data_IF_741141839643
#
_entry.id   IF_741141839643
#
_cell.length_a   1.000
_cell.length_b   1.000
_cell.length_c   1.000
_cell.angle_alpha   90.00
_cell.angle_beta   90.00
_cell.angle_gamma   90.00
#
_symmetry.space_group_name_H-M   'P 1'
#
loop_
_entity.id
_entity.type
_entity.pdbx_description
1 polymer ?
#
# COMPACT_ATOMS: atom_id res chain seq x y z
N UNK A 1 -22.58 15.13 1.76
CA UNK A 1 -22.11 14.86 3.00
C UNK A 1 -22.72 14.01 4.20
N UNK A 2 -23.82 13.26 3.95
CA UNK A 2 -24.70 13.38 4.96
C UNK A 2 -24.85 11.36 5.17
N UNK A 3 -24.31 10.43 3.75
CA UNK A 3 -24.64 9.16 4.00
C UNK A 3 -23.04 8.48 4.76
N UNK A 4 -21.94 9.12 5.04
CA UNK A 4 -20.56 8.62 5.55
C UNK A 4 -20.55 8.44 6.98
N UNK A 5 -21.25 9.49 7.52
CA UNK A 5 -21.09 9.58 9.24
C UNK A 5 -22.03 8.65 10.08
N UNK A 6 -22.82 8.03 9.88
CA UNK A 6 -23.87 7.06 10.31
C UNK A 6 -23.25 5.76 10.37
N UNK A 7 -22.40 5.48 9.54
CA UNK A 7 -21.67 4.08 9.61
C UNK A 7 -21.20 4.39 10.33
N UNK A 8 -19.97 4.88 10.92
CA UNK A 8 -18.64 4.99 12.12
C UNK A 8 -19.13 5.39 13.36
N UNK A 9 -20.24 4.82 13.61
CA UNK A 9 -20.78 4.74 15.26
C UNK A 9 -20.65 3.17 15.57
N UNK A 10 -20.16 2.24 15.33
CA UNK A 10 -19.73 1.27 15.46
C UNK A 10 -19.17 1.17 17.17
N UNK A 11 -19.49 1.09 18.17
CA UNK A 11 -19.04 1.06 19.38
C UNK A 11 -17.42 0.22 19.32
N UNK A 12 -16.77 0.03 20.36
CA UNK A 12 -15.59 -0.62 20.07
C UNK A 12 -16.03 -2.21 20.48
N UNK A 13 -16.92 -2.32 21.07
CA UNK A 13 -17.45 -3.52 21.98
C UNK A 13 -18.75 -4.59 20.77
N UNK A 14 -19.24 -3.83 19.65
CA UNK A 14 -19.56 -4.96 18.59
C UNK A 14 -18.51 -6.09 18.06
N UNK A 15 -19.44 -7.35 17.80
CA UNK A 15 -18.43 -8.06 17.13
C UNK A 15 -18.13 -8.43 15.78
N UNK A 16 -16.95 -8.36 15.41
CA UNK A 16 -16.64 -8.34 14.19
C UNK A 16 -17.86 -9.08 12.82
N UNK A 17 -18.30 -7.83 11.85
CA UNK A 17 -19.39 -8.56 11.48
C UNK A 17 -19.01 -9.47 9.98
N UNK A 18 -19.51 -10.91 9.91
CA UNK A 18 -19.32 -12.17 9.43
C UNK A 18 -20.26 -12.28 8.35
N UNK A 19 -19.79 -12.23 6.99
CA UNK A 19 -20.58 -12.00 5.83
C UNK A 19 -20.29 -13.44 4.91
N UNK A 20 -21.74 -14.19 3.92
CA UNK A 20 -21.40 -15.19 3.57
C UNK A 20 -20.88 -14.62 2.08
N UNK A 21 -20.07 -15.77 1.27
CA UNK A 21 -18.96 -15.52 0.26
C UNK A 21 -20.46 -14.94 -1.28
N UNK A 22 -21.26 -15.00 -1.12
CA UNK A 22 -22.54 -14.50 -1.75
C UNK A 22 -22.83 -12.78 -1.46
N UNK A 23 -22.88 -12.46 -0.56
CA UNK A 23 -22.99 -11.25 0.36
C UNK A 23 -22.37 -9.84 -0.27
N UNK A 24 -23.29 -8.91 -1.10
CA UNK A 24 -22.62 -7.72 -1.18
C UNK A 24 -21.57 -7.35 -0.79
N UNK A 25 -21.05 -6.74 -1.78
CA UNK A 25 -19.06 -6.16 -1.24
C UNK A 25 -19.06 -4.78 -1.96
N UNK A 26 -19.24 -3.81 -1.02
CA UNK A 26 -19.22 -2.39 -1.03
C UNK A 26 -17.27 -1.75 -1.72
N UNK A 27 -18.04 -1.34 -3.23
CA UNK A 27 -16.62 -0.40 -3.66
C UNK A 27 -16.92 0.70 -3.22
N UNK A 28 -15.42 0.83 -3.34
CA UNK A 28 -14.97 2.07 -2.96
C UNK A 28 -14.10 2.99 -3.92
N UNK A 29 -14.17 4.27 -3.97
CA UNK A 29 -13.75 5.27 -4.93
C UNK A 29 -12.70 5.35 -5.00
N UNK A 30 -12.18 5.21 -6.45
CA UNK A 30 -10.16 5.93 -6.31
C UNK A 30 -9.95 6.65 -5.67
N UNK A 31 -10.75 7.50 -6.16
CA UNK A 31 -10.79 9.03 -5.71
C UNK A 31 -10.73 9.50 -4.22
N UNK A 32 -11.11 8.82 -3.37
CA UNK A 32 -10.72 8.89 -2.09
C UNK A 32 -9.86 8.45 -1.45
N UNK A 33 -9.28 7.23 -2.11
CA UNK A 33 -7.89 6.61 -2.06
C UNK A 33 -7.21 7.67 -2.37
N UNK A 34 -6.37 8.83 -2.94
CA UNK A 34 -6.16 9.36 -4.20
C UNK A 34 -6.11 10.85 -2.92
N UNK A 35 -7.08 11.22 -2.41
CA UNK A 35 -7.20 12.38 -1.82
C UNK A 35 -6.69 11.43 -0.28
N UNK A 36 -7.24 10.64 0.11
CA UNK A 36 -6.21 9.96 1.90
C UNK A 36 -4.90 9.71 1.65
N UNK A 37 -4.01 9.86 0.38
CA UNK A 37 -2.85 9.43 0.27
C UNK A 37 -1.98 10.65 0.23
N UNK A 38 -2.58 11.50 -0.65
CA UNK A 38 -1.83 12.90 -0.85
C UNK A 38 -2.04 13.66 0.39
N UNK A 39 -3.54 13.85 0.67
CA UNK A 39 -3.03 14.53 2.18
C UNK A 39 -2.52 13.90 3.82
N UNK A 40 -1.78 13.14 3.59
CA UNK A 40 -0.71 12.70 4.73
C UNK A 40 0.58 12.84 3.78
N UNK A 41 0.96 12.73 2.40
CA UNK A 41 2.15 12.29 1.95
C UNK A 41 2.64 14.50 1.76
N UNK A 42 1.58 14.76 1.80
CA UNK A 42 1.99 16.55 1.18
C UNK A 42 2.07 16.96 2.63
N UNK A 43 1.65 17.04 4.00
CA UNK A 43 1.93 17.20 5.18
C UNK A 43 3.35 17.49 5.55
N UNK A 44 4.39 16.82 5.27
CA UNK A 44 5.88 16.79 5.77
C UNK A 44 6.30 17.59 4.61
N UNK A 45 5.66 17.54 3.26
CA UNK A 45 6.43 18.83 2.58
C UNK A 45 5.89 19.79 2.69
N UNK A 46 4.94 20.46 3.17
CA UNK A 46 4.09 21.40 3.72
C UNK A 46 5.67 22.03 5.11
N UNK A 47 5.34 20.87 5.85
CA UNK A 47 5.96 21.17 7.35
C UNK A 47 7.57 21.16 7.00
N UNK A 48 8.38 20.94 5.91
CA UNK A 48 9.60 21.14 5.13
C UNK A 48 9.47 22.77 4.72
N UNK A 49 8.88 22.76 3.94
CA UNK A 49 9.14 24.51 3.10
C UNK A 49 8.48 25.43 4.04
N UNK A 50 7.56 25.32 5.04
CA UNK A 50 6.56 26.37 6.09
C UNK A 50 8.45 26.20 7.34
N UNK A 51 9.20 25.66 7.89
CA UNK A 51 10.19 25.52 8.21
C UNK A 51 11.56 26.26 7.16
N UNK A 52 11.81 25.86 6.43
CA UNK A 52 12.71 26.74 5.51
C UNK A 52 12.44 28.18 5.20
N UNK A 53 11.16 28.56 5.14
CA UNK A 53 10.76 29.83 4.74
C UNK A 53 10.75 30.68 6.49
N UNK A 54 10.16 30.35 7.44
CA UNK A 54 10.71 30.80 8.95
C UNK A 54 11.74 30.61 9.69
N UNK A 55 12.87 30.11 9.09
CA UNK A 55 14.58 29.55 9.41
C UNK A 55 15.36 30.25 8.77
N UNK A 56 14.72 31.02 7.51
CA UNK A 56 15.44 31.37 6.56
C UNK A 56 16.79 30.77 6.13
N UNK A 57 16.83 29.21 6.02
CA UNK A 57 17.64 28.57 5.68
C UNK A 57 17.50 27.34 4.22
N UNK A 58 17.94 27.58 3.28
CA UNK A 58 18.46 27.23 2.43
C UNK A 58 17.77 25.56 2.12
N UNK A 59 18.14 24.91 2.82
CA UNK A 59 18.02 23.18 3.21
C UNK A 59 18.09 22.68 4.27
N UNK A 60 17.28 21.69 4.18
CA UNK A 60 17.73 20.72 5.32
C UNK A 60 19.10 19.76 5.38
N UNK A 61 19.51 19.51 6.43
CA UNK A 61 20.32 18.38 6.08
C UNK A 61 20.02 17.34 5.86
N UNK A 62 20.72 16.16 4.92
CA UNK A 62 19.92 14.48 5.43
C UNK A 62 19.58 14.05 6.67
N UNK A 63 19.97 13.83 7.25
CA UNK A 63 19.38 13.78 8.67
C UNK A 63 18.42 14.25 9.59
N UNK A 64 18.09 15.71 8.81
CA UNK A 64 16.68 16.15 9.32
C UNK A 64 15.56 15.69 8.22
N UNK A 65 15.80 15.50 7.22
CA UNK A 65 15.16 15.47 6.16
C UNK A 65 14.33 13.92 6.74
N UNK A 66 15.39 12.97 6.78
CA UNK A 66 15.30 11.38 6.98
C UNK A 66 14.21 11.29 8.53
N UNK A 67 14.59 12.27 9.56
CA UNK A 67 14.06 12.08 10.66
C UNK A 67 12.56 12.82 10.38
N UNK A 68 12.15 14.05 9.28
CA UNK A 68 10.64 14.46 9.10
C UNK A 68 9.95 13.61 8.16
N UNK A 69 10.56 12.67 7.48
CA UNK A 69 10.03 12.22 6.81
C UNK A 69 9.44 10.71 7.13
N UNK A 70 10.55 10.33 7.86
CA UNK A 70 10.10 9.31 8.98
C UNK A 70 9.32 9.20 9.77
N UNK A 71 9.25 10.34 10.49
CA UNK A 71 8.21 10.66 11.32
C UNK A 71 6.65 10.92 10.27
N UNK A 72 6.50 11.67 9.47
CA UNK A 72 5.63 11.78 8.75
C UNK A 72 4.64 10.43 8.43
N UNK A 73 5.45 9.40 7.89
CA UNK A 73 5.48 8.04 7.32
C UNK A 73 5.29 7.02 8.67
N UNK A 74 5.57 7.17 9.96
CA UNK A 74 5.10 6.78 10.78
C UNK A 74 3.79 7.32 11.32
N UNK A 75 3.28 8.59 11.17
CA UNK A 75 2.14 9.28 11.51
C UNK A 75 1.10 8.65 10.22
N UNK A 76 1.27 8.56 9.37
CA UNK A 76 0.57 8.10 8.14
C UNK A 76 -0.19 6.61 8.55
N UNK A 77 1.18 5.68 8.79
CA UNK A 77 0.48 4.40 9.14
C UNK A 77 -0.18 4.36 10.25
N UNK A 78 -0.05 4.78 11.57
CA UNK A 78 -1.41 5.16 12.53
C UNK A 78 -2.12 5.28 11.65
N UNK A 79 -2.51 6.62 11.24
CA UNK A 79 -3.41 6.49 10.67
C UNK A 79 -4.34 5.49 10.08
N UNK A 80 -3.41 4.90 9.03
CA UNK A 80 -4.17 3.67 8.42
C UNK A 80 -4.44 2.91 9.30
N UNK A 81 -3.57 2.45 10.51
CA UNK A 81 -3.96 1.36 11.23
C UNK A 81 -5.87 1.68 12.00
N UNK A 82 -5.46 3.24 12.13
CA UNK A 82 -7.05 3.03 13.16
C UNK A 82 -8.04 3.39 11.91
N UNK A 83 -7.92 3.61 10.50
CA UNK A 83 -8.62 3.40 9.30
C UNK A 83 -9.06 2.28 9.34
N UNK A 84 -7.92 0.96 8.87
CA UNK A 84 -8.90 0.05 8.51
C UNK A 84 -9.19 -0.70 9.51
N UNK A 85 -8.97 -0.68 11.30
CA UNK A 85 -9.93 -1.33 12.09
C UNK A 85 -10.93 -0.56 12.06
N UNK A 86 -11.32 1.00 12.31
CA UNK A 86 -12.68 1.35 11.96
C UNK A 86 -13.49 0.24 10.71
N UNK A 87 -12.92 0.26 9.73
CA UNK A 87 -13.68 -0.32 8.39
C UNK A 87 -14.07 -1.60 8.91
N UNK A 88 -12.58 -2.44 9.46
CA UNK A 88 -12.95 -3.87 9.90
C UNK A 88 -14.15 -3.89 10.32
N UNK A 89 -14.69 -3.03 10.96
CA UNK A 89 -15.69 -3.16 12.64
C UNK A 89 -16.61 -3.19 11.63
N UNK A 90 -17.08 -2.50 10.28
CA UNK A 90 -18.50 -2.38 9.70
C UNK A 90 -18.13 -3.41 8.78
N UNK A 91 -17.54 -3.62 8.08
CA UNK A 91 -16.89 -4.54 6.68
C UNK A 91 -16.73 -5.64 7.01
N UNK A 92 -16.05 -6.17 7.91
CA UNK A 92 -15.65 -7.55 8.43
C UNK A 92 -14.46 -7.64 7.59
N UNK A 93 -13.87 -9.41 7.43
CA UNK A 93 -13.07 -9.67 6.58
C UNK A 93 -13.64 -10.79 5.86
N UNK A 94 -12.74 -10.81 4.30
CA UNK A 94 -12.85 -11.88 3.55
C UNK A 94 -12.81 -13.35 4.28
N UNK A 95 -13.43 -14.03 4.11
CA UNK A 95 -13.50 -15.87 4.18
C UNK A 95 -14.28 -15.68 6.31
N UNK A 96 -14.36 -14.32 6.18
CA UNK A 96 -14.30 -13.72 8.12
C UNK A 96 -15.67 -15.24 8.57
N UNK A 97 -16.33 -15.86 7.26
CA UNK A 97 -16.98 -16.67 8.13
C UNK A 97 -16.68 -18.14 8.74
N UNK A 98 -15.56 -18.52 8.34
CA UNK A 98 -14.79 -19.80 8.29
C UNK A 98 -13.65 -19.39 9.35
N UNK A 99 -13.09 -19.05 8.66
CA UNK A 99 -11.68 -18.07 9.40
C UNK A 99 -11.29 -16.60 10.61
N UNK A 100 -10.94 -17.08 11.39
CA UNK A 100 -10.62 -15.27 11.65
C UNK A 100 -9.25 -14.93 11.71
N UNK A 101 -8.83 -13.89 11.32
CA UNK A 101 -6.99 -13.58 11.26
C UNK A 101 -6.03 -13.72 12.32
N UNK A 102 -5.39 -13.51 12.14
CA UNK A 102 -4.04 -13.92 13.18
C UNK A 102 -3.67 -12.48 13.38
N UNK A 103 -4.03 -12.94 14.55
CA UNK A 103 -3.73 -11.54 15.90
C UNK A 103 -1.71 -11.37 15.72
N UNK A 104 -1.32 -9.42 15.61
CA UNK A 104 -0.14 -9.37 15.44
C UNK A 104 0.01 -9.88 17.28
N UNK A 105 -0.94 -10.27 18.09
CA UNK A 105 -0.23 -10.36 19.52
C UNK A 105 0.56 -11.82 19.82
N UNK A 106 -0.30 -12.96 18.44
CA UNK A 106 0.11 -14.34 18.91
C UNK A 106 1.74 -14.50 18.14
N UNK A 107 2.13 -13.44 17.31
CA UNK A 107 3.75 -13.47 16.47
C UNK A 107 4.70 -12.97 17.77
N UNK A 108 4.40 -11.65 18.49
CA UNK A 108 5.14 -10.70 19.45
C UNK A 108 4.55 -9.47 18.77
N UNK A 109 4.30 -8.51 19.26
CA UNK A 109 3.91 -7.55 19.21
C UNK A 109 5.03 -6.21 18.47
N UNK A 110 6.15 -6.42 19.44
CA UNK A 110 7.27 -5.42 19.82
C UNK A 110 8.31 -6.22 18.00
N UNK A 111 8.42 -7.61 17.94
CA UNK A 111 8.52 -8.04 16.79
C UNK A 111 8.41 -7.43 15.47
N UNK A 112 7.06 -7.05 15.54
CA UNK A 112 6.33 -7.08 14.19
C UNK A 112 6.34 -5.43 14.21
N UNK A 113 6.11 -4.26 15.24
CA UNK A 113 6.80 -3.15 15.56
C UNK A 113 7.78 -2.96 14.81
N UNK A 114 9.18 -3.63 15.05
CA UNK A 114 10.49 -3.47 14.75
C UNK A 114 10.80 -3.76 13.06
N UNK A 115 10.02 -4.88 12.36
CA UNK A 115 10.11 -5.29 11.52
C UNK A 115 9.31 -4.10 10.20
N UNK A 116 8.31 -2.94 10.85
CA UNK A 116 7.61 -2.38 9.98
C UNK A 116 8.74 -1.19 10.50
N UNK A 117 9.05 -0.75 11.71
CA UNK A 117 9.81 0.37 11.31
C UNK A 117 11.01 0.41 10.62
N UNK A 118 11.97 -1.14 10.62
CA UNK A 118 12.94 -1.16 9.80
C UNK A 118 13.46 -1.33 8.54
N UNK A 119 11.42 -1.76 7.69
CA UNK A 119 10.81 -1.83 6.31
C UNK A 119 11.37 -0.05 5.81
N UNK A 120 10.20 0.55 6.78
CA UNK A 120 9.89 1.87 6.10
C UNK A 120 11.08 2.69 6.47
N UNK A 121 12.64 2.76 7.35
CA UNK A 121 13.12 3.15 7.43
C UNK A 121 14.55 3.03 6.53
N UNK A 122 14.38 1.66 6.21
CA UNK A 122 15.41 1.56 4.77
C UNK A 122 14.98 2.01 3.35
N UNK A 123 13.63 1.90 3.22
CA UNK A 123 12.77 2.53 2.28
C UNK A 123 13.28 4.32 2.09
N UNK A 124 13.12 4.95 3.34
CA UNK A 124 13.42 6.05 3.43
C UNK A 124 14.46 6.54 3.21
N UNK A 125 15.60 6.21 4.26
CA UNK A 125 17.02 6.13 4.35
C UNK A 125 17.63 6.39 2.36
N UNK A 126 17.25 5.11 1.86
CA UNK A 126 17.64 5.15 0.16
C UNK A 126 17.30 6.12 -0.54
N UNK A 127 15.83 6.56 -0.29
CA UNK A 127 15.47 7.86 -1.01
C UNK A 127 15.96 8.92 -0.54
N UNK A 128 16.16 9.70 0.44
CA UNK A 128 17.23 10.59 1.10
C UNK A 128 18.49 10.75 0.62
N UNK A 129 19.11 9.24 0.38
CA UNK A 129 20.56 9.12 -0.09
C UNK A 129 20.56 9.13 -1.57
N UNK A 130 19.85 8.72 -2.36
CA UNK A 130 20.07 9.18 -3.91
C UNK A 130 19.19 9.78 -4.24
N UNK A 131 18.08 10.55 -3.98
CA UNK A 131 17.01 11.30 -4.54
C UNK A 131 17.12 12.92 -3.59
N UNK A 132 17.17 12.92 -2.96
CA UNK A 132 17.51 14.34 -1.39
C UNK A 132 18.10 15.32 -2.77
N UNK A 133 17.93 16.43 -3.01
CA UNK A 133 18.87 17.57 -3.44
C UNK A 133 18.33 18.76 -2.50
N UNK A 134 19.45 19.27 -1.52
CA UNK A 134 18.96 20.47 -0.52
C UNK A 134 18.74 21.23 -1.77
N UNK A 135 18.97 22.05 -3.06
CA UNK A 135 19.21 22.98 -3.44
C UNK A 135 17.79 23.68 -4.27
N UNK A 136 16.74 21.93 -4.07
CA UNK A 136 15.33 22.41 -4.56
C UNK A 136 14.46 21.96 -2.96
N UNK A 137 13.53 23.14 -2.73
CA UNK A 137 12.88 23.14 -2.17
C UNK A 137 11.66 22.64 -1.82
N UNK A 138 10.64 22.06 -1.50
CA UNK A 138 9.03 21.69 -2.07
C UNK A 138 8.30 22.62 -2.67
N UNK A 139 8.68 23.53 -2.06
CA UNK A 139 7.61 25.05 -2.90
C UNK A 139 8.30 25.06 -4.21
N UNK A 140 9.73 24.83 -4.82
CA UNK A 140 10.10 24.93 -5.87
C UNK A 140 9.75 23.33 -7.02
N UNK A 141 9.82 22.32 -6.57
CA UNK A 141 9.40 21.21 -6.58
C UNK A 141 7.60 21.25 -7.00
N UNK A 142 6.80 21.74 -6.38
CA UNK A 142 5.42 21.51 -6.50
C UNK A 142 4.79 22.97 -7.45
N UNK A 143 5.34 24.17 -7.65
CA UNK A 143 5.21 25.25 -7.97
C UNK A 143 4.06 25.11 -9.51
N UNK A 144 4.84 23.83 -10.23
CA UNK A 144 4.74 23.89 -11.81
C UNK A 144 2.86 22.76 -12.13
N UNK A 145 2.64 23.20 -12.84
CA UNK A 145 1.12 22.74 -12.83
C UNK A 145 1.51 21.19 -13.74
N UNK A 146 2.92 21.39 -14.25
CA UNK A 146 3.50 19.97 -14.76
C UNK A 146 4.13 19.22 -13.99
N UNK A 147 4.61 19.53 -12.76
CA UNK A 147 5.05 18.64 -12.00
C UNK A 147 3.82 17.91 -11.86
N UNK A 148 2.65 18.41 -11.41
CA UNK A 148 1.40 17.65 -10.93
C UNK A 148 0.71 17.13 -11.90
N UNK A 149 1.17 17.08 -12.98
CA UNK A 149 0.84 15.97 -14.15
C UNK A 149 1.76 14.51 -14.05
N UNK A 150 3.04 15.24 -14.31
CA UNK A 150 3.67 14.39 -14.39
C UNK A 150 3.90 13.30 -13.16
N UNK A 151 3.34 13.88 -11.96
CA UNK A 151 3.38 13.37 -10.67
C UNK A 151 2.42 11.59 -10.46
N UNK A 152 0.92 12.25 -11.29
CA UNK A 152 -0.21 11.44 -11.75
C UNK A 152 0.19 10.20 -12.49
N UNK A 153 1.16 10.39 -13.78
CA UNK A 153 1.73 9.67 -14.50
C UNK A 153 2.89 8.77 -13.55
N UNK A 154 3.77 9.34 -13.13
CA UNK A 154 4.73 8.72 -12.16
C UNK A 154 4.35 7.60 -11.15
N UNK A 155 3.51 8.05 -10.29
CA UNK A 155 2.71 7.21 -9.48
C UNK A 155 2.30 5.68 -10.20
N UNK A 156 1.53 6.18 -11.24
CA UNK A 156 1.06 5.16 -12.06
C UNK A 156 2.21 4.37 -12.32
N UNK A 157 3.37 4.76 -13.04
CA UNK A 157 4.28 4.20 -14.49
C UNK A 157 5.04 3.52 -12.88
N UNK A 158 5.39 3.95 -11.78
CA UNK A 158 6.03 3.76 -10.76
C UNK A 158 5.46 2.54 -10.12
N UNK A 159 4.09 2.19 -10.22
CA UNK A 159 3.49 1.23 -9.21
C UNK A 159 3.58 0.23 -10.54
N UNK A 160 3.26 0.29 -11.84
CA UNK A 160 3.39 -0.41 -12.61
C UNK A 160 4.79 -1.92 -12.65
N UNK A 161 6.27 -0.42 -12.99
CA UNK A 161 7.53 -1.54 -12.76
C UNK A 161 7.89 -2.09 -11.59
N UNK A 162 7.49 -1.30 -10.15
CA UNK A 162 7.45 -1.65 -8.99
C UNK A 162 7.09 -3.23 -9.15
N UNK A 163 5.62 -3.26 -9.59
CA UNK A 163 5.26 -4.66 -9.95
C UNK A 163 5.87 -5.38 -10.45
N UNK A 164 6.28 -5.33 -11.58
CA UNK A 164 7.10 -6.14 -12.65
C UNK A 164 8.21 -6.66 -11.48
N UNK A 165 9.21 -5.99 -11.13
CA UNK A 165 10.45 -6.36 -10.33
C UNK A 165 9.87 -7.61 -9.14
N UNK A 166 9.07 -6.95 -8.18
CA UNK A 166 8.00 -7.34 -7.54
C UNK A 166 7.55 -8.75 -8.02
N UNK A 167 7.13 -8.95 -9.31
CA UNK A 167 6.13 -10.23 -9.97
C UNK A 167 7.28 -11.10 -10.24
N UNK A 168 8.12 -10.85 -10.67
CA UNK A 168 9.30 -12.05 -10.94
C UNK A 168 9.91 -12.51 -10.00
N UNK A 169 10.32 -11.45 -8.72
CA UNK A 169 10.73 -11.68 -7.31
C UNK A 169 9.77 -12.92 -6.85
N UNK A 170 8.55 -12.22 -6.34
CA UNK A 170 7.61 -13.30 -5.73
C UNK A 170 7.27 -14.58 -6.28
N UNK A 171 7.23 -14.37 -7.69
CA UNK A 171 7.39 -15.94 -8.59
C UNK A 171 8.02 -16.95 -8.59
N UNK A 172 9.50 -16.04 -8.00
CA UNK A 172 10.80 -17.09 -8.36
C UNK A 172 10.91 -17.44 -6.43
N UNK A 173 10.40 -16.94 -5.40
CA UNK A 173 9.99 -17.16 -4.13
C UNK A 173 9.36 -18.43 -4.40
N UNK A 174 8.59 -18.48 -4.54
CA UNK A 174 7.19 -19.47 -4.94
C UNK A 174 7.97 -20.39 -5.89
N UNK A 175 8.57 -20.64 -7.10
CA UNK A 175 8.35 -21.73 -7.90
C UNK A 175 9.61 -22.18 -7.74
N UNK A 176 10.80 -21.66 -6.67
CA UNK A 176 12.29 -22.00 -7.02
C UNK A 176 12.36 -22.71 -5.57
N UNK A 177 12.36 -23.88 -5.66
CA UNK A 177 12.97 -24.74 -4.00
C UNK A 177 13.76 -24.28 -3.14
N UNK A 178 14.82 -23.47 -3.61
CA UNK A 178 15.99 -23.30 -2.66
C UNK A 178 15.38 -21.66 -2.41
N UNK A 179 14.61 -20.73 -2.84
CA UNK A 179 14.36 -19.42 -2.74
C UNK A 179 12.97 -19.34 -1.74
N UNK A 180 12.54 -20.82 -1.48
CA UNK A 180 10.77 -20.63 -0.90
C UNK A 180 11.20 -20.69 0.71
N UNK A 181 12.54 -21.16 1.04
CA UNK A 181 13.25 -20.85 2.40
C UNK A 181 12.63 -19.52 2.73
N UNK A 182 13.30 -18.31 2.05
CA UNK A 182 12.73 -17.27 2.60
C UNK A 182 11.57 -16.24 2.57
N UNK A 183 10.61 -17.33 2.05
CA UNK A 183 9.14 -16.96 1.60
C UNK A 183 8.22 -17.72 2.49
N UNK A 184 7.91 -18.77 3.04
CA UNK A 184 7.58 -19.45 3.73
C UNK A 184 6.90 -19.00 4.93
N UNK A 185 8.10 -18.12 5.97
CA UNK A 185 7.86 -17.63 6.99
C UNK A 185 6.79 -16.64 6.96
N UNK A 186 6.65 -15.91 5.60
CA UNK A 186 5.00 -14.86 4.91
C UNK A 186 4.78 -15.76 5.03
N UNK A 187 4.28 -16.81 4.20
CA UNK A 187 3.10 -17.73 3.91
C UNK A 187 3.13 -18.78 4.95
N UNK A 188 3.67 -18.60 6.80
CA UNK A 188 2.57 -19.43 7.74
C UNK A 188 2.23 -18.32 8.00
N UNK A 189 1.71 -17.23 7.31
CA UNK A 189 0.18 -16.38 8.49
C UNK A 189 -0.88 -17.08 7.17
N UNK A 190 -1.82 -17.59 7.01
CA UNK A 190 -2.82 -17.69 5.95
C UNK A 190 -3.79 -16.84 6.12
N UNK A 191 -3.74 -16.01 6.96
CA UNK A 191 -4.69 -15.02 7.61
C UNK A 191 -4.46 -13.81 7.57
N UNK A 192 -3.47 -12.94 7.11
CA UNK A 192 -2.99 -11.77 7.52
C UNK A 192 -3.61 -10.48 7.87
N UNK A 193 -3.49 -10.12 8.91
CA UNK A 193 -4.03 -8.50 9.01
C UNK A 193 -2.63 -7.32 8.54
N UNK A 194 -3.57 -5.89 8.36
CA UNK A 194 -2.97 -5.34 8.23
C UNK A 194 -1.17 -5.18 8.49
N UNK A 195 -1.19 -5.42 10.08
CA UNK A 195 -0.12 -5.22 11.03
C UNK A 195 1.53 -6.33 10.40
N UNK A 196 0.53 -7.40 10.13
CA UNK A 196 1.29 -8.74 9.33
C UNK A 196 2.20 -8.23 8.21
N UNK A 197 1.90 -7.08 7.63
CA UNK A 197 2.45 -6.82 6.27
C UNK A 197 4.08 -7.47 5.88
N UNK A 198 4.72 -6.78 7.65
CA UNK A 198 6.29 -7.47 7.35
C UNK A 198 6.53 -8.59 8.23
N UNK A 199 5.45 -9.77 8.45
CA UNK A 199 5.90 -10.70 9.02
C UNK A 199 6.49 -11.41 7.45
N UNK A 200 8.24 -11.36 8.21
CA UNK A 200 8.63 -11.88 6.87
C UNK A 200 10.08 -12.11 7.23
N UNK A 201 10.94 -12.78 6.89
CA UNK A 201 12.77 -13.03 7.20
C UNK A 201 13.54 -11.98 6.28
N UNK A 202 14.85 -12.01 7.18
CA UNK A 202 15.54 -10.74 6.89
C UNK A 202 15.40 -10.52 4.92
N UNK A 203 15.63 -11.32 4.89
CA UNK A 203 15.61 -11.24 3.57
C UNK A 203 14.91 -10.79 2.52
N UNK A 204 13.26 -11.42 2.53
CA UNK A 204 12.60 -10.69 2.37
C UNK A 204 12.49 -9.63 2.36
N UNK A 205 12.88 -9.62 4.20
CA UNK A 205 12.42 -7.17 4.33
C UNK A 205 13.59 -6.96 3.36
N UNK A 206 14.18 -7.09 3.26
CA UNK A 206 15.73 -6.55 2.33
C UNK A 206 15.06 -6.19 1.22
N UNK A 207 14.55 -6.93 0.17
CA UNK A 207 14.43 -7.23 -1.09
C UNK A 207 12.90 -5.90 -0.82
N UNK A 208 11.95 -6.36 -0.38
CA UNK A 208 10.54 -5.73 -0.73
C UNK A 208 10.89 -3.84 -0.46
N UNK A 209 11.78 -4.02 0.91
CA UNK A 209 12.01 -2.44 1.21
C UNK A 209 12.79 -1.41 0.56
N UNK A 210 14.25 -2.09 -0.12
CA UNK A 210 15.26 -1.75 -0.66
C UNK A 210 15.06 -2.02 -2.10
N UNK A 211 15.68 -3.33 -2.44
CA UNK A 211 15.81 -3.41 -3.97
C UNK A 211 15.24 -3.60 -4.75
N UNK A 212 13.67 -4.09 -4.45
CA UNK A 212 12.94 -3.60 -5.54
C UNK A 212 12.58 -2.19 -5.85
N UNK A 213 12.37 -1.38 -4.94
CA UNK A 213 12.03 0.23 -5.18
C UNK A 213 13.19 0.62 -5.74
N UNK A 214 14.53 0.21 -5.20
CA UNK A 214 15.78 0.69 -5.96
C UNK A 214 15.81 0.16 -7.66
N UNK A 215 15.84 -1.16 -7.95
CA UNK A 215 15.65 -1.40 -9.15
C UNK A 215 14.42 -0.96 -10.09
N UNK A 216 13.29 -0.23 -9.69
CA UNK A 216 12.23 0.51 -10.01
C UNK A 216 12.80 2.12 -10.67
N UNK A 217 13.48 2.65 -9.67
CA UNK A 217 14.05 3.54 -9.50
C UNK A 217 14.94 3.84 -10.34
N UNK A 218 15.91 2.87 -10.72
CA UNK A 218 17.13 2.52 -11.44
C UNK A 218 16.38 2.34 -13.19
N UNK A 219 15.27 1.64 -13.34
CA UNK A 219 14.56 0.89 -14.40
C UNK A 219 13.91 2.39 -14.86
N UNK A 220 13.49 3.46 -13.84
CA UNK A 220 12.74 4.48 -14.71
C UNK A 220 13.78 5.54 -15.00
N UNK A 221 14.72 5.86 -14.32
CA UNK A 221 15.75 6.69 -14.20
C UNK A 221 16.17 5.93 -16.19
N UNK A 222 16.84 4.67 -15.97
CA UNK A 222 17.43 4.49 -17.69
C UNK A 222 16.37 4.51 -18.50
N UNK A 223 15.00 4.85 -18.53
CA UNK A 223 14.41 5.67 -19.73
C UNK A 223 13.99 6.51 -19.71
N UNK A 224 14.82 7.62 -19.14
CA UNK A 224 14.45 8.66 -18.74
C UNK A 224 13.52 9.40 -17.95
N UNK A 225 13.10 8.74 -16.96
CA UNK A 225 12.11 9.44 -15.83
C UNK A 225 12.73 9.41 -14.38
N UNK A 226 14.03 9.94 -14.53
CA UNK A 226 14.31 10.14 -13.19
C UNK A 226 13.17 10.96 -12.41
N UNK A 227 13.20 10.00 -11.21
CA UNK A 227 11.83 10.40 -10.02
C UNK A 227 13.02 11.83 -9.13
N UNK A 228 12.70 12.81 -8.39
CA UNK A 228 13.33 13.35 -7.43
C UNK A 228 12.90 12.86 -6.34
N UNK A 229 13.15 13.66 -4.79
CA UNK A 229 13.32 12.84 -4.02
C UNK A 229 11.74 12.95 -3.46
N UNK A 230 10.69 14.16 -3.79
CA UNK A 230 9.18 14.44 -3.61
C UNK A 230 8.25 13.88 -4.18
N UNK A 231 8.65 13.12 -5.50
CA UNK A 231 7.72 12.36 -6.27
C UNK A 231 8.19 11.23 -6.19
N UNK A 232 9.42 10.95 -5.46
CA UNK A 232 9.94 9.37 -5.22
C UNK A 232 8.97 9.03 -3.82
N UNK A 233 8.97 10.01 -2.53
CA UNK A 233 8.48 10.04 -1.43
C UNK A 233 7.12 9.76 -1.51
N UNK A 234 6.19 10.26 -2.78
CA UNK A 234 4.57 10.36 -2.91
C UNK A 234 4.62 8.75 -3.66
N UNK A 235 5.21 8.37 -4.15
CA UNK A 235 5.61 6.77 -4.75
C UNK A 235 5.45 5.85 -4.12
N UNK A 236 5.98 5.97 -3.10
CA UNK A 236 6.26 5.26 -1.71
C UNK A 236 5.01 5.34 -0.78
N UNK A 237 4.65 6.52 -1.03
CA UNK A 237 3.29 6.13 0.18
C UNK A 237 1.87 6.00 -0.84
N UNK A 238 1.96 5.91 -1.96
CA UNK A 238 0.92 4.76 -2.96
C UNK A 238 1.60 3.07 -2.82
N UNK A 239 2.54 2.77 -2.88
CA UNK A 239 2.97 1.63 -3.07
C UNK A 239 3.04 1.48 -1.58
N UNK A 240 3.06 1.95 -0.61
CA UNK A 240 2.83 1.23 0.87
C UNK A 240 1.32 1.35 0.91
N UNK A 241 0.59 2.26 0.78
CA UNK A 241 -0.96 2.34 1.18
C UNK A 241 -1.24 1.14 0.64
N UNK A 242 -1.46 0.98 -0.77
CA UNK A 242 -1.63 -0.21 -1.50
C UNK A 242 -1.04 -2.03 -0.68
N UNK A 243 0.05 -2.06 -0.69
CA UNK A 243 0.78 -2.95 -0.34
C UNK A 243 0.23 -3.78 1.36
N UNK A 244 0.05 -2.40 2.01
CA UNK A 244 -0.58 -2.68 3.57
C UNK A 244 -2.09 -3.12 3.62
N UNK A 245 -3.04 -2.06 2.43
CA UNK A 245 -4.34 -2.89 2.67
C UNK A 245 -4.26 -4.33 1.92
N UNK A 246 -3.41 -4.67 0.79
CA UNK A 246 -3.60 -5.91 0.60
C UNK A 246 -3.39 -7.05 1.39
N UNK A 247 -3.03 -6.61 2.40
CA UNK A 247 -2.58 -8.14 3.82
C UNK A 247 -4.15 -7.45 4.95
N UNK A 248 -4.41 -6.74 4.38
CA UNK A 248 -5.65 -6.84 5.30
C UNK A 248 -6.84 -7.80 5.70
N UNK A 249 -6.86 -8.18 4.76
CA UNK A 249 -8.05 -9.58 4.56
C UNK A 249 -9.54 -8.75 4.94
N UNK A 250 -9.18 -7.10 4.46
CA UNK A 250 -10.32 -6.02 4.74
C UNK A 250 -11.43 -6.67 3.64
N UNK A 251 -12.93 -6.77 4.09
CA UNK A 251 -13.64 -7.27 2.96
C UNK A 251 -14.30 -5.80 2.48
N UNK A 252 -13.52 -5.16 1.36
CA UNK A 252 -14.06 -4.34 0.31
C UNK A 252 -13.54 -4.32 -0.86
N UNK A 253 -14.32 -4.64 -1.88
CA UNK A 253 -13.78 -4.02 -3.42
C UNK A 253 -12.51 -2.49 -2.89
N UNK A 254 -11.14 -2.83 -3.20
CA UNK A 254 -10.63 -2.13 -3.28
C UNK A 254 -9.62 -1.96 -4.49
N UNK A 255 -9.35 -0.90 -5.61
CA UNK A 255 -8.68 -0.80 -6.59
C UNK A 255 -7.57 0.01 -5.89
N UNK A 256 -6.11 -0.42 -6.28
CA UNK A 256 -4.79 0.95 -6.13
C UNK A 256 -5.14 2.23 -7.05
N UNK A 257 -5.28 3.47 -6.31
CA UNK A 257 -5.37 4.94 -7.53
C UNK A 257 -4.33 5.17 -7.95
N UNK A 258 -4.91 4.79 -9.21
CA UNK A 258 -3.78 5.00 -10.00
C UNK A 258 -4.20 6.26 -11.07
N UNK A 259 -3.74 7.24 -11.78
CA UNK A 259 -4.19 8.18 -12.71
C UNK A 259 -4.54 7.16 -14.19
N UNK A 260 -4.20 6.18 -14.50
CA UNK A 260 -4.65 5.34 -15.30
C UNK A 260 -5.38 4.27 -15.33
N UNK A 261 -5.78 4.17 -14.19
CA UNK A 261 -6.74 3.19 -13.09
C UNK A 261 -7.90 2.92 -14.15
N UNK A 262 -8.37 3.43 -15.37
CA UNK A 262 -9.58 3.13 -16.18
C UNK A 262 -9.15 1.87 -17.23
N UNK A 263 -7.87 2.86 -17.37
CA UNK A 263 -7.10 1.51 -18.71
C UNK A 263 -7.04 -0.25 -17.47
N UNK A 264 -6.25 -0.16 -16.70
CA UNK A 264 -5.73 -1.13 -15.69
C UNK A 264 -7.04 -2.01 -15.79
N UNK A 265 -7.98 -1.23 -15.39
CA UNK A 265 -9.43 -2.04 -15.11
C UNK A 265 -10.50 -2.76 -16.39
N UNK A 266 -10.25 -1.83 -17.52
CA UNK A 266 -10.67 -2.19 -18.83
C UNK A 266 -10.02 -3.56 -19.54
N UNK A 267 -9.00 -3.42 -18.98
CA UNK A 267 -7.86 -4.55 -19.47
C UNK A 267 -8.25 -5.81 -18.17
N UNK A 268 -8.83 -5.75 -17.35
CA UNK A 268 -9.89 -6.40 -16.05
C UNK A 268 -7.91 -6.76 -14.88
N UNK A 269 -7.27 -5.67 -15.30
CA UNK A 269 -5.46 -6.08 -14.51
C UNK A 269 -5.56 -5.50 -13.30
N UNK A 270 -6.62 -5.10 -13.09
CA UNK A 270 -6.57 -4.60 -11.31
C UNK A 270 -6.34 -5.08 -10.52
N UNK A 271 -5.76 -4.71 -9.59
CA UNK A 271 -5.66 -5.80 -8.28
C UNK A 271 -6.94 -5.23 -7.35
N UNK A 272 -7.05 -6.45 -6.35
CA UNK A 272 -8.26 -6.24 -5.43
C UNK A 272 -7.50 -6.54 -4.04
N UNK A 273 -7.80 -6.32 -2.81
CA UNK A 273 -7.66 -7.07 -1.24
C UNK A 273 -7.59 -8.46 -1.36
N UNK A 274 -8.80 -8.92 -1.86
CA UNK A 274 -9.01 -10.26 -2.13
C UNK A 274 -7.89 -11.37 -2.90
N UNK A 275 -7.28 -10.57 -3.63
CA UNK A 275 -6.47 -11.33 -4.82
C UNK A 275 -5.27 -11.57 -3.66
N UNK A 276 -4.48 -10.74 -3.09
CA UNK A 276 -3.16 -10.81 -2.17
C UNK A 276 -4.00 -11.74 -1.03
N UNK A 277 -5.17 -11.69 -0.61
CA UNK A 277 -5.45 -12.56 0.55
C UNK A 277 -5.69 -14.02 0.19
N UNK A 278 -6.19 -14.38 -1.55
CA UNK A 278 -6.46 -15.87 -1.61
C UNK A 278 -5.12 -16.08 -1.67
N UNK A 279 -4.08 -15.60 -2.22
CA UNK A 279 -2.98 -15.90 -2.12
C UNK A 279 -2.20 -16.36 -1.14
N UNK A 280 -2.44 -15.67 0.05
CA UNK A 280 -1.48 -15.74 1.10
C UNK A 280 -2.61 -17.54 1.43
N UNK A 281 -3.95 -17.86 1.56
CA UNK A 281 -4.97 -18.49 2.50
C UNK A 281 -4.44 -19.93 1.55
N UNK A 282 -4.32 -19.78 0.07
CA UNK A 282 -4.22 -20.60 -0.67
C UNK A 282 -2.83 -21.10 -1.90
N UNK A 283 -2.17 -20.12 -2.14
CA UNK A 283 -1.02 -19.76 -2.39
C UNK A 283 0.03 -20.84 -1.73
N UNK A 284 0.93 -21.65 -2.27
CA UNK A 284 2.15 -22.14 -1.66
C UNK A 284 3.10 -22.05 -2.95
N UNK A 285 3.94 -23.19 -3.40
CA UNK A 285 4.86 -23.53 -3.73
C UNK A 285 4.73 -22.66 -5.55
N UNK A 286 3.82 -23.27 -5.90
CA UNK A 286 3.52 -23.38 -7.18
C UNK A 286 1.82 -22.41 -6.60
N UNK A 287 2.12 -21.00 -6.86
CA UNK A 287 0.99 -19.88 -6.49
C UNK A 287 0.28 -19.23 -7.93
N UNK A 288 -0.92 -17.80 -7.54
CA UNK A 288 -1.62 -17.36 -8.79
C UNK A 288 -1.25 -16.43 -7.94
N UNK A 289 -1.64 -14.95 -8.49
CA UNK A 289 -1.73 -13.36 -7.86
C UNK A 289 -0.25 -12.98 -7.16
N UNK A 290 0.71 -13.14 -7.95
CA UNK A 290 2.12 -12.73 -7.73
C UNK A 290 2.03 -11.07 -7.55
N UNK A 291 1.45 -10.50 -7.89
CA UNK A 291 1.41 -8.61 -8.20
C UNK A 291 0.46 -8.16 -6.71
N UNK A 292 1.71 -6.92 -6.46
CA UNK A 292 0.80 -6.23 -5.10
C UNK A 292 0.19 -5.01 -5.54
N UNK A 293 0.59 -4.45 -6.90
CA UNK A 293 0.39 -3.01 -7.13
C UNK A 293 -1.15 -3.26 -8.46
N UNK A 294 -0.68 -4.24 -9.23
CA UNK A 294 -1.58 -4.53 -10.41
C UNK A 294 -2.00 -5.83 -10.44
N UNK A 295 -2.76 -6.73 -11.57
CA UNK A 295 -2.45 -8.18 -12.21
C UNK A 295 -1.80 -7.66 -13.37
N UNK A 296 -1.62 -6.68 -13.48
CA UNK A 296 -0.99 -6.91 -15.15
C UNK A 296 -0.04 -8.00 -15.44
N UNK A 297 0.70 -8.62 -14.25
CA UNK A 297 1.77 -9.01 -15.27
C UNK A 297 1.22 -10.68 -14.96
N UNK A 298 0.49 -10.57 -13.77
CA UNK A 298 -0.57 -12.00 -13.84
C UNK A 298 -0.94 -12.39 -15.13
N UNK A 299 -1.66 -11.36 -15.58
CA UNK A 299 -2.34 -11.04 -16.59
C UNK A 299 -1.56 -12.02 -18.09
N UNK A 300 -0.72 -11.18 -18.03
CA UNK A 300 0.65 -11.51 -19.08
C UNK A 300 1.13 -13.17 -19.22
N UNK A 301 1.68 -12.80 -17.65
CA UNK A 301 1.86 -14.78 -17.59
C UNK A 301 1.26 -15.70 -17.77
N UNK A 302 -0.19 -15.30 -17.44
CA UNK A 302 -1.69 -16.64 -16.93
C UNK A 302 -1.82 -17.13 -15.27
N UNK A 303 -1.38 -16.07 -14.54
CA UNK A 303 -1.26 -16.32 -13.08
C UNK A 303 -2.32 -15.97 -12.23
N UNK A 304 -3.17 -14.94 -12.72
CA UNK A 304 -4.56 -15.02 -12.03
C UNK A 304 -5.11 -15.67 -11.94
N UNK A 305 -5.57 -16.06 -10.56
CA UNK A 305 -6.59 -16.88 -9.89
C UNK A 305 -8.40 -16.03 -10.13
N UNK A 306 -9.12 -16.44 -9.95
CA UNK A 306 -10.83 -16.41 -9.75
C UNK A 306 -10.72 -15.69 -8.57
N UNK A 307 -11.49 -15.13 -8.39
CA UNK A 307 -11.94 -14.13 -7.01
C UNK A 307 -12.92 -14.89 -6.95
N UNK A 308 -13.41 -15.05 -5.63
CA UNK A 308 -14.74 -15.66 -4.64
C UNK A 308 -15.94 -14.75 -4.65
N UNK A 309 -15.18 -13.76 -3.52
CA UNK A 309 -16.67 -12.59 -2.91
C UNK A 309 -16.18 -11.32 -4.20
N UNK A 310 -15.10 -11.10 -4.65
CA UNK A 310 -14.60 -9.70 -5.30
C UNK A 310 -15.26 -9.69 -6.94
N UNK A 311 -16.30 -10.73 -6.97
CA UNK A 311 -16.95 -11.15 -8.37
C UNK A 311 -17.22 -9.99 -8.87
N UNK A 312 -17.79 -9.18 -10.00
CA UNK A 312 -19.03 -8.71 -10.45
C UNK A 312 -20.27 -8.44 -9.79
N UNK A 313 -21.00 -9.88 -9.81
CA UNK A 313 -22.44 -10.03 -9.72
C UNK A 313 -22.63 -9.81 -7.79
N UNK A 314 -21.76 -9.73 -7.00
CA UNK A 314 -21.62 -9.17 -5.65
C UNK A 314 -20.91 -7.73 -5.57
N UNK A 315 -20.66 -7.44 -6.69
CA UNK A 315 -20.30 -5.77 -6.58
C UNK A 315 -21.47 -5.12 -5.99
N UNK A 316 -22.10 -3.97 -5.29
CA UNK A 316 -22.76 -3.00 -4.40
C UNK A 316 -22.39 -1.84 -5.53
N UNK A 317 -23.04 -1.74 -7.00
CA UNK A 317 -22.93 -0.59 -7.66
C UNK A 317 -24.08 0.65 -7.20
N UNK A 318 -24.96 0.65 -6.41
CA UNK A 318 -25.83 1.51 -5.77
C UNK A 318 -25.47 2.50 -4.50
N UNK A 319 -24.47 1.74 -3.98
CA UNK A 319 -23.29 2.91 -2.64
C UNK A 319 -21.77 2.92 -3.40
N UNK A 320 -21.84 3.72 -4.00
CA UNK A 320 -20.04 3.93 -3.83
C UNK A 320 -19.71 4.80 -2.63
N UNK A 321 -18.66 4.07 -1.79
CA UNK A 321 -17.89 4.59 -0.29
C UNK A 321 -17.05 4.88 -0.41
N UNK A 322 -16.43 6.12 0.27
CA UNK A 322 -16.03 6.71 0.11
C UNK A 322 -14.73 6.72 1.37
N UNK A 323 -13.50 6.42 1.03
CA UNK A 323 -12.31 6.28 2.36
C UNK A 323 -12.68 7.09 3.44
N UNK A 324 -12.77 7.21 4.41
CA UNK A 324 -12.75 8.37 5.43
C UNK A 324 -11.31 8.91 5.97
N UNK A 325 -11.63 10.45 5.62
CA UNK A 325 -9.99 11.23 5.77
C UNK A 325 -9.79 11.31 7.12
N UNK A 326 -10.73 11.40 8.16
CA UNK A 326 -10.77 11.64 9.90
C UNK A 326 -11.18 9.79 10.47
N UNK A 327 -10.42 9.17 9.98
CA UNK A 327 -10.93 7.94 11.12
C UNK A 327 -10.52 7.94 12.31
N UNK A 328 -10.65 8.25 13.58
CA UNK A 328 -10.20 8.21 14.84
C UNK A 328 -11.10 9.47 15.46
N UNK A 329 -11.79 8.39 16.35
CA UNK A 329 -11.64 8.93 17.89
C UNK A 329 -10.50 7.70 18.32
N UNK A 330 -10.06 8.21 19.29
CA UNK A 330 -8.66 7.79 19.63
C UNK A 330 -9.08 6.70 20.91
#
# INVERSE_FOLDING_TARGET
MSANSHALQASATSAIPRYSKGDKLPRFSQWSHHLWILLHSLLPLALHQAWLSCSGRQSFGRLAVLGLYLTAYAFAFVRMICLVRSLVSVYGYFDGQVHDRHRASSIGLGWVSLSLAKSVSLRMAMAVYVCYDGSQSPADALCTWQWWLWLALETSVYAIVLDFWYYWYHRAMHSVPFLWKYHRTHHAIKHPTFLLTAHADLEQQLFDAAIIPWLTCATLAAIGLRLGFYEWWICNQYATYTETLGHSGLRIHFTPPMAVGFVIEACRAEIVIEDHDLHHRRGWRKSFNYGKQTRIWDRVFGTCAERIESVEANLDDEVHRHMPIFSCEM
#
